data_IF_736813650380
#
_entry.id   IF_736813650380
#
_cell.length_a   1.000
_cell.length_b   1.000
_cell.length_c   1.000
_cell.angle_alpha   90.00
_cell.angle_beta   90.00
_cell.angle_gamma   90.00
#
_symmetry.space_group_name_H-M   'P 1'
#
loop_
_entity.id
_entity.type
_entity.pdbx_description
1 polymer ?
#
# COMPACT_ATOMS: atom_id res chain seq x y z
N UNK A 1 -1.20 -13.31 -6.09
CA UNK A 1 -2.33 -12.31 -6.11
C UNK A 1 -2.97 -12.57 -4.72
N UNK A 2 -2.80 -11.53 -3.89
CA UNK A 2 -3.73 -11.76 -2.46
C UNK A 2 -4.68 -10.37 -2.36
N UNK A 3 -5.53 -10.44 -1.93
CA UNK A 3 -6.72 -9.23 -1.77
C UNK A 3 -7.34 -10.00 -0.30
N UNK A 4 -7.53 -9.18 0.32
CA UNK A 4 -8.15 -9.09 1.98
C UNK A 4 -9.75 -8.76 1.60
N UNK A 5 -9.74 -7.98 0.92
CA UNK A 5 -11.42 -7.01 0.61
C UNK A 5 -12.27 -6.39 1.76
N UNK A 6 -13.08 -6.65 2.20
CA UNK A 6 -13.58 -5.77 3.21
C UNK A 6 -13.29 -6.17 4.65
N UNK A 7 -13.06 -5.58 5.29
CA UNK A 7 -12.58 -5.36 6.49
C UNK A 7 -11.00 -5.73 7.29
N UNK A 8 -11.00 -5.73 8.51
CA UNK A 8 -9.59 -5.72 8.51
C UNK A 8 -8.64 -7.57 8.06
N UNK A 9 -7.71 -7.38 7.51
CA UNK A 9 -7.52 -8.81 7.18
C UNK A 9 -6.18 -9.09 7.32
N UNK A 10 -5.71 -10.05 7.53
CA UNK A 10 -3.88 -10.60 7.36
C UNK A 10 -3.73 -11.61 6.30
N UNK A 11 -2.46 -10.87 5.54
CA UNK A 11 -2.15 -11.14 4.43
C UNK A 11 -0.59 -12.19 4.73
N UNK A 12 -0.52 -12.90 3.95
CA UNK A 12 0.88 -13.58 3.72
C UNK A 12 0.96 -14.29 2.45
N UNK A 13 2.25 -13.55 2.14
CA UNK A 13 2.29 -13.95 0.49
C UNK A 13 3.56 -15.58 0.11
N UNK A 14 4.17 -15.60 1.14
CA UNK A 14 4.90 -16.71 1.24
C UNK A 14 6.19 -16.71 0.48
N UNK A 15 5.64 -17.09 -1.14
CA UNK A 15 7.02 -16.28 -1.73
C UNK A 15 7.94 -15.91 -2.32
N UNK A 16 8.90 -15.24 -3.44
CA UNK A 16 9.45 -14.03 -3.58
C UNK A 16 8.56 -13.36 -4.37
N UNK A 17 7.59 -13.19 -5.10
CA UNK A 17 6.91 -12.51 -5.89
C UNK A 17 5.68 -12.61 -5.56
N UNK A 18 5.04 -12.02 -4.85
CA UNK A 18 3.54 -11.89 -4.41
C UNK A 18 3.02 -10.79 -5.25
N UNK A 19 1.83 -10.56 -4.98
CA UNK A 19 0.76 -9.36 -5.50
C UNK A 19 -0.35 -9.06 -4.79
N UNK A 20 0.36 -8.01 -3.11
CA UNK A 20 -1.03 -7.49 -2.36
C UNK A 20 -1.86 -6.42 -3.29
N UNK A 21 -3.01 -7.12 -2.89
CA UNK A 21 -3.98 -5.63 -3.75
C UNK A 21 -5.12 -5.39 -2.94
N UNK A 22 -5.26 -3.76 -2.89
CA UNK A 22 -5.95 -2.75 -2.26
C UNK A 22 -7.14 -2.00 -3.37
N UNK A 23 -8.15 -2.25 -3.46
CA UNK A 23 -9.34 -1.78 -4.58
C UNK A 23 -10.41 -1.13 -3.78
N UNK A 24 -10.36 -0.03 -2.89
CA UNK A 24 -11.66 0.37 -2.54
C UNK A 24 -10.65 2.37 -1.93
N UNK A 25 -9.90 2.24 -2.35
CA UNK A 25 -9.36 3.66 -2.27
C UNK A 25 -10.31 5.02 -2.44
N UNK A 26 -11.49 4.70 -3.86
CA UNK A 26 -12.48 5.99 -3.41
C UNK A 26 -13.28 5.91 -2.02
N UNK A 27 -13.55 4.84 -1.61
CA UNK A 27 -14.48 4.47 -0.75
C UNK A 27 -13.86 4.52 1.02
N UNK A 28 -14.66 5.48 1.82
CA UNK A 28 -14.51 5.68 3.29
C UNK A 28 -14.32 4.67 3.84
N UNK A 29 -13.20 4.26 4.58
CA UNK A 29 -13.01 3.12 5.16
C UNK A 29 -12.12 2.33 4.74
N UNK A 30 -12.58 2.59 3.15
CA UNK A 30 -11.56 1.39 2.13
C UNK A 30 -11.82 -0.12 2.41
N UNK A 31 -10.83 -0.95 2.17
CA UNK A 31 -10.56 -1.98 2.13
C UNK A 31 -10.23 -2.52 3.62
N UNK A 32 -10.53 -1.58 4.72
CA UNK A 32 -10.09 -1.59 6.33
C UNK A 32 -8.84 -1.44 6.59
N UNK A 33 -8.31 -2.20 8.14
CA UNK A 33 -7.15 -1.84 8.30
C UNK A 33 -6.55 -3.24 8.34
N UNK A 34 -5.23 -3.64 7.24
CA UNK A 34 -4.96 -4.89 6.65
C UNK A 34 -3.29 -5.05 7.51
N UNK A 35 -3.39 -6.27 7.06
CA UNK A 35 -1.92 -6.44 7.81
C UNK A 35 -1.36 -7.36 6.84
N UNK A 36 -0.18 -7.19 6.14
CA UNK A 36 0.75 -7.92 5.73
C UNK A 36 1.95 -8.56 6.27
N UNK A 37 2.09 -10.10 6.34
CA UNK A 37 2.80 -10.22 7.23
C UNK A 37 4.55 -10.61 6.73
N UNK A 38 4.74 -10.77 6.22
CA UNK A 38 6.34 -11.26 4.97
C UNK A 38 6.15 -10.65 3.54
N UNK A 39 6.19 -9.71 3.54
CA UNK A 39 6.30 -8.59 2.58
C UNK A 39 7.99 -8.41 2.37
N UNK A 40 7.86 -8.66 1.41
CA UNK A 40 9.68 -8.68 0.16
C UNK A 40 9.66 -7.32 -0.33
N UNK A 41 10.33 -6.15 0.04
CA UNK A 41 10.72 -5.14 -0.73
C UNK A 41 11.29 -5.62 -2.01
N UNK A 42 12.09 -7.06 -2.21
CA UNK A 42 12.69 -6.91 -3.41
C UNK A 42 11.75 -7.86 -4.62
N UNK A 43 10.26 -8.42 -4.09
CA UNK A 43 10.09 -9.08 -5.60
C UNK A 43 8.47 -8.45 -5.20
N UNK A 44 7.79 -8.59 -4.01
CA UNK A 44 6.24 -8.48 -3.85
C UNK A 44 6.45 -7.13 -4.88
N UNK A 45 5.15 -7.36 -4.88
CA UNK A 45 4.43 -5.85 -5.55
C UNK A 45 2.81 -5.43 -4.59
N UNK A 46 2.76 -4.00 -4.88
CA UNK A 46 1.29 -3.50 -4.29
C UNK A 46 0.83 -2.99 -5.79
N UNK A 47 -0.67 -3.43 -5.46
CA UNK A 47 -1.76 -3.34 -6.65
C UNK A 47 -2.51 -2.46 -6.02
N UNK A 48 -2.90 -1.14 -6.10
CA UNK A 48 -4.23 0.06 -5.61
C UNK A 48 -4.84 0.13 -6.86
N UNK A 49 -6.02 0.01 -6.87
CA UNK A 49 -7.19 0.42 -7.54
C UNK A 49 -8.08 1.45 -6.92
N UNK A 50 -9.42 1.76 -8.18
CA UNK A 50 -9.98 2.38 -7.39
C UNK A 50 -9.90 3.68 -7.09
N UNK A 51 -8.66 4.18 -7.82
CA UNK A 51 -7.74 5.84 -6.78
C UNK A 51 -8.87 6.75 -7.18
N UNK A 52 -8.93 7.72 -7.10
CA UNK A 52 -9.65 9.18 -7.16
C UNK A 52 -7.96 10.51 -7.49
N UNK A 53 -7.76 10.74 -9.12
CA UNK A 53 -7.54 11.86 -9.06
C UNK A 53 -7.42 12.91 -7.96
N UNK A 54 -6.30 12.63 -7.62
CA UNK A 54 -6.27 13.84 -5.88
C UNK A 54 -5.68 14.99 -6.20
N UNK A 55 -4.71 14.73 -7.30
CA UNK A 55 -3.93 16.17 -7.17
C UNK A 55 -4.45 17.25 -8.57
N UNK A 56 -5.86 16.80 -8.90
CA UNK A 56 -5.90 17.56 -10.24
C UNK A 56 -5.71 17.60 -11.36
N UNK A 57 -4.63 16.69 -11.77
CA UNK A 57 -3.87 16.76 -12.99
C UNK A 57 -4.75 16.37 -14.30
N UNK A 58 -5.27 15.68 -13.68
CA UNK A 58 -6.57 14.48 -14.73
C UNK A 58 -5.99 13.12 -15.40
N UNK A 59 -5.03 12.54 -14.85
CA UNK A 59 -4.44 11.44 -14.99
C UNK A 59 -4.87 10.80 -13.62
N UNK A 60 -4.69 8.94 -13.70
CA UNK A 60 -5.05 8.23 -12.14
C UNK A 60 -3.47 8.11 -12.00
N UNK A 61 -2.40 8.23 -11.38
CA UNK A 61 -1.09 7.44 -11.18
C UNK A 61 -0.40 7.34 -10.27
N UNK A 62 0.96 7.72 -9.81
CA UNK A 62 1.25 7.85 -8.67
C UNK A 62 1.54 8.61 -7.98
N UNK A 63 1.36 9.77 -7.69
CA UNK A 63 1.45 11.10 -7.63
C UNK A 63 -0.07 11.50 -6.65
N UNK A 64 -1.32 10.60 -7.09
CA UNK A 64 -2.22 10.37 -6.43
C UNK A 64 -2.69 9.69 -6.05
N UNK A 65 -2.16 8.33 -5.80
CA UNK A 65 -1.43 7.21 -4.81
C UNK A 65 -0.92 7.60 -3.42
N UNK A 66 0.08 8.44 -3.56
CA UNK A 66 0.93 9.35 -2.99
C UNK A 66 0.39 10.46 -1.72
N UNK A 67 -0.51 11.67 -2.98
CA UNK A 67 -1.40 12.00 -2.32
C UNK A 67 -2.50 11.51 -1.31
N UNK A 68 -3.23 10.20 -1.64
CA UNK A 68 -4.00 9.59 -0.87
C UNK A 68 -3.46 9.42 0.53
N UNK A 69 -2.32 9.42 0.76
CA UNK A 69 -1.57 8.67 1.64
C UNK A 69 -1.49 9.84 2.77
N UNK A 70 -2.35 9.82 4.50
CA UNK A 70 -2.37 10.65 4.94
C UNK A 70 -1.28 10.71 6.11
N UNK A 71 -0.61 9.54 6.10
CA UNK A 71 0.73 9.42 7.50
C UNK A 71 1.16 7.86 7.29
N UNK A 72 2.66 7.79 6.92
CA UNK A 72 3.90 6.93 7.16
C UNK A 72 4.18 6.72 8.39
N UNK A 73 4.34 5.50 9.49
CA UNK A 73 4.67 5.58 10.42
C UNK A 73 5.71 4.57 10.52
N UNK A 74 6.89 4.61 10.55
CA UNK A 74 8.08 3.71 10.48
C UNK A 74 8.42 3.68 11.67
N UNK A 75 8.39 2.94 12.84
CA UNK A 75 8.30 1.91 13.65
C UNK A 75 10.29 1.91 14.57
N UNK A 76 10.71 2.00 13.03
CA UNK A 76 12.86 1.44 13.29
C UNK A 76 12.66 0.05 12.75
N UNK A 77 14.26 -0.27 12.42
CA UNK A 77 14.80 -1.45 11.72
C UNK A 77 14.04 -2.56 12.37
N UNK A 78 13.64 -3.65 11.49
CA UNK A 78 12.94 -4.52 11.87
C UNK A 78 11.97 -4.55 12.21
N UNK A 79 10.97 -3.54 12.73
CA UNK A 79 9.71 -3.04 13.17
C UNK A 79 8.69 -2.93 11.77
N UNK A 80 7.11 -2.69 12.46
CA UNK A 80 6.62 -2.40 11.67
C UNK A 80 6.35 -1.01 10.73
N UNK A 81 6.13 -1.26 9.42
CA UNK A 81 5.47 0.23 9.19
C UNK A 81 3.93 0.44 9.14
N UNK A 82 3.70 1.25 8.93
CA UNK A 82 2.08 1.85 9.36
C UNK A 82 2.00 2.41 8.41
N UNK A 83 1.05 2.26 6.97
CA UNK A 83 0.63 3.70 6.24
C UNK A 83 -0.98 3.68 5.89
N UNK A 84 -1.57 5.24 6.25
CA UNK A 84 -2.74 5.31 6.50
C UNK A 84 -2.78 5.92 5.43
N UNK A 85 -4.04 5.93 5.01
CA UNK A 85 -4.92 7.37 4.18
C UNK A 85 -5.78 7.54 4.00
N UNK A 86 -6.32 8.68 3.57
CA UNK A 86 -7.11 9.63 3.94
C UNK A 86 -8.69 8.99 3.91
N UNK A 87 -8.94 7.95 3.32
CA UNK A 87 -10.21 7.70 3.56
C UNK A 87 -10.57 6.59 4.75
N UNK A 88 -9.50 6.45 5.53
CA UNK A 88 -9.80 5.80 7.19
C UNK A 88 -9.01 4.31 6.62
N UNK A 89 -8.56 3.87 5.80
CA UNK A 89 -8.03 2.49 5.75
C UNK A 89 -6.24 2.75 5.96
N UNK A 90 -6.12 1.75 6.08
CA UNK A 90 -4.49 1.39 6.86
C UNK A 90 -4.04 0.09 6.14
N UNK A 91 -2.68 -0.09 6.05
CA UNK A 91 -1.85 -1.28 5.78
C UNK A 91 -0.30 -1.42 7.00
N UNK A 92 -0.31 -1.93 7.39
CA UNK A 92 0.69 -2.74 7.97
C UNK A 92 1.63 -3.74 7.67
N UNK A 93 2.82 -3.16 7.50
CA UNK A 93 3.65 -3.91 6.73
C UNK A 93 4.64 -4.49 7.88
N UNK A 94 4.38 -5.47 8.39
CA UNK A 94 5.27 -6.11 9.47
C UNK A 94 6.57 -6.72 8.64
N UNK A 95 7.73 -6.02 9.90
CA UNK A 95 9.15 -6.05 9.71
C UNK A 95 9.72 -5.61 8.69
N UNK A 96 9.13 -4.59 8.26
CA UNK A 96 9.84 -3.68 7.47
C UNK A 96 10.15 -2.38 7.22
N UNK A 97 10.07 -2.28 8.64
CA UNK A 97 10.54 -0.63 9.20
C UNK A 97 12.07 -0.69 9.12
N UNK A 98 12.83 -0.11 8.35
CA UNK A 98 14.22 0.30 8.58
C UNK A 98 14.43 1.75 9.78
N UNK A 99 13.67 2.37 10.14
CA UNK A 99 14.13 3.41 10.70
C UNK A 99 13.79 4.86 9.22
N UNK A 100 14.11 5.09 8.38
CA UNK A 100 13.85 5.75 7.35
C UNK A 100 13.23 5.20 6.15
N UNK A 101 11.95 4.95 6.53
CA UNK A 101 10.89 4.85 5.80
C UNK A 101 9.26 6.13 5.55
N UNK A 102 9.67 6.86 5.07
CA UNK A 102 9.12 7.85 5.35
C UNK A 102 7.91 8.13 3.65
N UNK A 103 7.93 7.73 2.76
CA UNK A 103 7.43 6.77 1.36
C UNK A 103 6.52 5.75 1.12
N UNK A 104 5.49 5.28 0.80
CA UNK A 104 4.97 4.46 -0.34
C UNK A 104 6.19 3.66 -1.15
N UNK A 105 6.82 4.81 -1.66
CA UNK A 105 8.03 4.48 -2.82
C UNK A 105 9.22 3.41 -1.86
N UNK A 106 9.41 3.95 -0.70
CA UNK A 106 10.42 3.26 0.33
C UNK A 106 10.19 1.88 0.57
N UNK A 107 9.33 1.61 0.05
CA UNK A 107 8.53 0.18 0.84
C UNK A 107 9.20 -0.93 0.02
N UNK A 108 8.95 -0.65 -1.76
CA UNK A 108 9.56 -1.37 -2.67
C UNK A 108 11.41 -1.09 -3.16
N UNK A 109 11.51 -2.04 -3.91
CA UNK A 109 12.66 -1.92 -4.66
C UNK A 109 13.00 -0.57 -5.83
N UNK A 110 11.92 -0.89 -6.66
CA UNK A 110 11.36 -0.45 -7.59
C UNK A 110 10.42 0.08 -7.73
N UNK A 111 10.05 1.50 -7.37
CA UNK A 111 8.48 1.52 -8.01
C UNK A 111 7.83 1.51 -9.02
N UNK A 112 8.43 1.77 -9.84
CA UNK A 112 8.11 2.13 -11.91
C UNK A 112 7.41 0.71 -12.18
N UNK A 113 7.93 -0.42 -11.46
CA UNK A 113 7.93 -2.03 -11.41
C UNK A 113 6.58 -3.16 -10.18
N UNK A 114 6.95 -2.44 -9.26
CA UNK A 114 6.47 -2.55 -7.83
C UNK A 114 4.90 -1.75 -7.60
N UNK A 115 4.71 -1.09 -7.80
CA UNK A 115 3.87 -0.28 -7.23
C UNK A 115 2.83 -0.41 -8.96
N UNK A 116 1.34 -0.65 -8.56
CA UNK A 116 1.06 -0.60 -9.55
C UNK A 116 -0.46 -0.36 -9.43
N UNK A 117 -0.83 0.77 -10.41
CA UNK A 117 -1.62 1.66 -10.27
C UNK A 117 -3.34 1.55 -11.03
N UNK A 118 -4.59 1.74 -10.89
CA UNK A 118 -5.28 1.42 -12.00
C UNK A 118 -6.50 2.33 -11.67
N UNK A 119 -7.01 3.09 -12.21
CA UNK A 119 -8.51 4.00 -12.09
C UNK A 119 -9.53 3.08 -12.36
N UNK A 120 -10.62 3.56 -11.45
CA UNK A 120 -12.32 2.90 -11.70
C UNK A 120 -12.53 2.17 -13.02
N UNK A 121 -12.55 1.06 -13.66
CA UNK A 121 -13.07 0.81 -14.86
C UNK A 121 -14.85 1.64 -15.13
#
# INVERSE_FOLDING_TARGET
RIEGGLGDDRMTGGGMADTFVFGRLDQAGGDGDDRISDFNKWGDKLSFRDLVDRDDDSDVDLDDLLASVSSIADKGAGKSVVVTFDNGASVVFAKAGTGAVDSLTDLVKDAETQILISSTS
#
